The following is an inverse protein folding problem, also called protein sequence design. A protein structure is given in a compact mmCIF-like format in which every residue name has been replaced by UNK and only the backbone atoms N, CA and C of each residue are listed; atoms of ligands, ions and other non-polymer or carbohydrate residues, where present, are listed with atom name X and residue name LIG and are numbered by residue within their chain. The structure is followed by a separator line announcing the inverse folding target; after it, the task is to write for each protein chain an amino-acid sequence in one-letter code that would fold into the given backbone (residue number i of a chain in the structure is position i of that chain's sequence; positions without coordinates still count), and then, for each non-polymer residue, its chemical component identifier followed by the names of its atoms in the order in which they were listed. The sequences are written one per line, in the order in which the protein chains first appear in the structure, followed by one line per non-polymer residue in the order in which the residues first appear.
data_IF_198051775846
#
_entry.id   IF_198051775846
#
_cell.length_a   1.000
_cell.length_b   1.000
_cell.length_c   1.000
_cell.angle_alpha   90.00
_cell.angle_beta   90.00
_cell.angle_gamma   90.00
#
_symmetry.space_group_name_H-M   'P 1'
#
loop_
_entity.id
_entity.type
_entity.pdbx_description
1 polymer ?
#
# COMPACT_ATOMS: atom_id res chain seq x y z
N UNK A 1 -15.63 -26.37 -17.27
CA UNK A 1 -14.91 -25.09 -16.21
C UNK A 1 -13.66 -24.89 -16.17
N UNK A 2 -12.86 -25.66 -15.32
CA UNK A 2 -11.89 -25.39 -14.86
C UNK A 2 -10.47 -25.54 -16.46
N UNK A 3 -10.60 -26.17 -16.95
CA UNK A 3 -9.47 -26.33 -17.96
C UNK A 3 -10.35 -24.95 -19.32
N UNK A 4 -11.10 -24.35 -19.49
CA UNK A 4 -11.98 -23.30 -20.07
C UNK A 4 -11.24 -22.25 -19.76
N UNK A 5 -11.47 -21.93 -18.18
CA UNK A 5 -10.96 -21.23 -17.54
C UNK A 5 -9.23 -20.61 -17.22
N UNK A 6 -8.35 -22.02 -17.20
CA UNK A 6 -6.91 -22.13 -17.58
C UNK A 6 -6.51 -21.69 -19.06
N UNK A 7 -7.54 -22.26 -20.22
CA UNK A 7 -7.06 -21.79 -21.32
C UNK A 7 -7.14 -20.37 -21.84
N UNK A 8 -8.13 -19.73 -21.30
CA UNK A 8 -7.90 -18.27 -20.85
C UNK A 8 -7.59 -17.52 -20.15
N UNK A 9 -6.20 -18.07 -19.51
CA UNK A 9 -6.16 -17.65 -18.39
C UNK A 9 -5.25 -16.20 -18.42
N UNK A 10 -4.89 -16.09 -19.64
CA UNK A 10 -4.00 -14.87 -20.12
C UNK A 10 -4.85 -13.61 -20.64
N UNK A 11 -6.12 -13.88 -20.88
CA UNK A 11 -7.01 -12.78 -21.54
C UNK A 11 -7.10 -12.28 -19.48
N UNK A 12 -7.45 -12.89 -18.83
CA UNK A 12 -8.15 -13.00 -18.06
C UNK A 12 -6.93 -11.96 -16.68
N UNK A 13 -5.68 -12.26 -16.98
CA UNK A 13 -4.07 -11.73 -16.58
C UNK A 13 -4.45 -10.30 -17.37
N UNK A 14 -4.38 -10.24 -18.36
CA UNK A 14 -4.49 -8.76 -19.26
C UNK A 14 -5.52 -8.01 -18.79
N UNK A 15 -6.58 -8.39 -18.57
CA UNK A 15 -7.81 -7.83 -17.97
C UNK A 15 -6.99 -7.07 -16.59
N UNK A 16 -7.18 -7.73 -15.87
CA UNK A 16 -6.96 -7.97 -14.10
C UNK A 16 -5.75 -6.71 -14.16
N UNK A 17 -4.51 -6.63 -15.24
CA UNK A 17 -3.49 -5.86 -15.16
C UNK A 17 -4.02 -4.51 -15.70
N UNK A 18 -5.05 -4.13 -16.72
CA UNK A 18 -5.38 -3.03 -17.42
C UNK A 18 -6.74 -2.40 -16.49
N UNK A 19 -7.47 -3.46 -15.29
CA UNK A 19 -8.01 -2.87 -14.05
C UNK A 19 -6.99 -2.35 -12.95
N UNK A 20 -5.88 -3.03 -12.85
CA UNK A 20 -4.81 -2.42 -11.94
C UNK A 20 -4.69 -0.72 -12.24
N UNK A 21 -4.25 -1.31 -13.96
CA UNK A 21 -3.36 0.60 -14.07
C UNK A 21 -4.79 1.53 -14.07
N UNK A 22 -5.70 1.23 -14.74
CA UNK A 22 -6.78 2.00 -14.76
C UNK A 22 -6.96 2.27 -12.86
N UNK A 23 -7.15 1.86 -12.19
CA UNK A 23 -7.70 1.74 -10.60
C UNK A 23 -6.68 2.59 -10.11
N UNK A 24 -5.29 2.84 -10.22
CA UNK A 24 -4.33 3.29 -9.73
C UNK A 24 -4.03 4.72 -10.93
N UNK A 25 -4.60 4.65 -12.01
CA UNK A 25 -4.20 6.30 -12.59
C UNK A 25 -5.89 7.07 -12.51
N UNK A 26 -7.02 6.69 -11.84
CA UNK A 26 -8.35 7.08 -11.44
C UNK A 26 -8.60 7.21 -10.54
N UNK A 27 -8.43 6.40 -9.12
CA UNK A 27 -8.56 6.72 -7.90
C UNK A 27 -8.22 7.95 -7.12
N UNK A 28 -9.00 8.55 -6.27
CA UNK A 28 -8.48 9.84 -5.29
C UNK A 28 -7.65 9.19 -4.24
N UNK A 29 -8.24 7.83 -4.15
CA UNK A 29 -6.91 7.08 -2.97
C UNK A 29 -7.27 5.42 -3.73
N UNK A 30 -6.08 5.02 -3.17
CA UNK A 30 -6.58 3.34 -2.79
C UNK A 30 -5.88 2.83 -0.97
N UNK A 31 -6.69 1.83 -1.19
CA UNK A 31 -6.47 1.04 0.25
C UNK A 31 -5.34 -0.29 0.21
N UNK A 32 -4.40 -0.32 1.10
CA UNK A 32 -3.35 -1.41 1.03
C UNK A 32 -3.13 -2.14 2.00
N UNK A 33 -3.40 -3.32 1.54
CA UNK A 33 -2.84 -4.42 3.33
C UNK A 33 -2.14 -5.65 2.69
N UNK A 34 -1.90 -6.27 3.68
CA UNK A 34 -1.05 -7.32 3.78
C UNK A 34 -0.91 -8.83 4.45
N UNK A 35 -1.57 -10.36 3.31
CA UNK A 35 -1.97 -10.85 4.54
C UNK A 35 -0.56 -12.28 3.76
N UNK A 36 -0.45 -12.91 4.78
CA UNK A 36 0.34 -14.40 4.37
C UNK A 36 -0.06 -15.20 3.71
N UNK A 37 0.94 -15.75 2.83
CA UNK A 37 0.37 -16.94 1.86
C UNK A 37 1.56 -17.95 1.65
N UNK A 38 1.03 -18.99 1.81
CA UNK A 38 1.99 -20.30 0.89
C UNK A 38 1.86 -20.09 -0.99
N UNK A 39 3.06 -20.45 -1.25
CA UNK A 39 3.37 -20.71 -2.71
C UNK A 39 4.66 -21.88 -2.24
N UNK A 40 3.99 -23.06 -3.12
CA UNK A 40 5.50 -24.58 -3.03
C UNK A 40 6.26 -24.59 -1.61
N UNK A 41 5.46 -24.94 -0.95
CA UNK A 41 5.55 -24.97 0.59
C UNK A 41 6.51 -23.73 1.26
N UNK A 42 6.45 -22.35 0.69
CA UNK A 42 7.41 -21.33 1.07
C UNK A 42 6.21 -20.52 1.55
N UNK A 43 6.49 -19.81 2.75
CA UNK A 43 5.86 -18.41 3.00
C UNK A 43 5.97 -17.47 2.28
N UNK A 44 5.20 -17.21 1.55
CA UNK A 44 4.93 -16.29 0.36
C UNK A 44 3.71 -14.51 1.16
N UNK A 45 3.98 -13.44 0.77
CA UNK A 45 2.74 -12.64 1.43
C UNK A 45 1.84 -11.97 0.39
N UNK A 46 0.08 -12.03 0.48
CA UNK A 46 -0.36 -11.31 -0.66
C UNK A 46 -0.84 -9.77 -0.50
N UNK A 47 -0.17 -9.07 -1.11
CA UNK A 47 -0.88 -7.77 -1.26
C UNK A 47 -2.37 -7.05 -1.70
N UNK A 48 -2.96 -6.90 -1.18
CA UNK A 48 -4.36 -6.15 -1.50
C UNK A 48 -3.91 -4.98 -2.10
N UNK A 49 -4.40 -4.57 -3.06
CA UNK A 49 -4.19 -2.96 -3.50
C UNK A 49 -6.18 -2.55 -4.34
N UNK A 50 -6.57 -2.43 -4.02
CA UNK A 50 -8.28 -1.50 -4.56
C UNK A 50 -8.81 0.06 -3.89
N UNK A 51 -9.43 0.28 -4.29
CA UNK A 51 -10.49 1.20 -3.91
C UNK A 51 -11.59 0.68 -4.03
N UNK A 52 -12.80 1.67 -3.86
CA UNK A 52 -14.25 1.96 -4.17
C UNK A 52 -14.60 1.24 -5.28
N UNK A 53 -14.00 1.28 -6.47
CA UNK A 53 -13.92 0.73 -7.58
C UNK A 53 -13.94 -0.71 -8.34
N UNK A 54 -12.30 -0.85 -7.55
CA UNK A 54 -11.35 -1.81 -8.01
C UNK A 54 -10.67 -2.86 -6.71
N UNK A 55 -10.35 -3.91 -7.69
CA UNK A 55 -9.68 -4.93 -5.97
C UNK A 55 -8.47 -5.80 -7.22
N UNK A 56 -7.16 -5.60 -6.49
CA UNK A 56 -6.02 -6.61 -7.11
C UNK A 56 -5.62 -7.03 -6.10
N UNK A 57 -5.05 -8.80 -6.15
CA UNK A 57 -4.21 -9.69 -5.10
C UNK A 57 -3.35 -9.69 -5.83
N UNK A 58 -2.12 -9.54 -5.50
CA UNK A 58 -0.62 -9.59 -5.92
C UNK A 58 0.16 -10.82 -4.61
N UNK A 59 0.37 -11.71 -5.05
CA UNK A 59 1.60 -12.76 -4.30
C UNK A 59 2.41 -12.71 -4.45
N UNK A 60 3.70 -12.31 -3.37
CA UNK A 60 4.98 -12.18 -4.15
C UNK A 60 6.11 -12.30 -2.80
N UNK A 61 6.95 -12.56 -2.68
CA UNK A 61 7.87 -13.51 -1.62
C UNK A 61 8.42 -12.46 -0.16
N UNK A 62 7.95 -11.33 -0.57
CA UNK A 62 8.26 -10.69 0.51
C UNK A 62 7.16 -9.68 0.59
N UNK A 63 7.21 -8.60 2.23
CA UNK A 63 6.74 -7.59 2.72
C UNK A 63 7.53 -6.21 2.53
N UNK A 64 8.56 -6.20 1.64
CA UNK A 64 9.75 -5.30 1.37
C UNK A 64 9.02 -3.96 0.50
N UNK A 65 9.31 -2.53 0.91
CA UNK A 65 8.49 -1.65 0.19
C UNK A 65 9.29 -2.21 -1.63
N UNK A 66 10.48 -2.11 -1.66
CA UNK A 66 10.45 -2.46 -3.08
C UNK A 66 9.37 -3.42 -3.51
N UNK A 67 9.31 -4.41 -2.83
CA UNK A 67 8.38 -5.47 -4.02
C UNK A 67 6.43 -4.75 -3.57
N UNK A 68 6.16 -3.88 -2.77
CA UNK A 68 5.07 -3.27 -2.64
C UNK A 68 5.14 -2.35 -4.17
N UNK A 69 6.60 -1.82 -4.47
CA UNK A 69 6.66 -0.78 -5.34
C UNK A 69 6.58 -1.70 -7.01
N UNK A 70 7.10 -2.70 -7.08
CA UNK A 70 6.86 -3.69 -8.32
C UNK A 70 5.10 -4.12 -8.12
N UNK A 71 4.64 -4.21 -7.38
CA UNK A 71 3.02 -4.55 -7.59
C UNK A 71 2.71 -3.37 -8.15
N UNK A 72 2.81 -2.10 -7.64
CA UNK A 72 2.08 -1.04 -8.15
C UNK A 72 2.40 -0.85 -9.63
N UNK A 73 3.83 -1.09 -9.89
CA UNK A 73 3.71 -1.21 -11.61
C UNK A 73 3.13 -2.07 -12.28
N UNK A 74 2.83 -2.76 -11.66
CA UNK A 74 2.05 -3.93 -12.85
C UNK A 74 2.72 -4.54 -13.34
N UNK A 75 2.62 -4.90 -14.86
CA UNK A 75 3.17 -6.08 -15.61
C UNK A 75 4.73 -4.94 -16.35
N UNK A 76 4.57 -3.50 -16.26
CA UNK A 76 5.44 -2.70 -16.70
C UNK A 76 6.63 -2.76 -15.81
N UNK A 77 7.18 -2.85 -14.84
CA UNK A 77 8.65 -2.85 -14.05
C UNK A 77 9.75 -2.31 -14.45
N UNK A 78 10.02 -1.05 -14.74
CA UNK A 78 11.22 -0.22 -14.73
C UNK A 78 11.51 0.36 -13.62
N UNK A 79 12.82 0.98 -13.97
CA UNK A 79 13.44 1.99 -12.74
C UNK A 79 13.80 3.44 -13.57
N UNK A 80 12.71 4.36 -13.08
CA UNK A 80 12.86 5.86 -13.45
C UNK A 80 13.84 7.06 -12.77
N UNK A 81 14.83 7.48 -12.89
CA UNK A 81 15.53 8.57 -12.19
C UNK A 81 14.41 9.92 -12.75
N UNK A 82 13.44 10.60 -12.25
CA UNK A 82 12.69 11.47 -12.21
C UNK A 82 12.93 12.18 -10.90
N UNK A 83 11.84 13.56 -11.23
CA UNK A 83 11.81 14.71 -9.96
C UNK A 83 11.39 13.44 -8.88
N UNK A 84 10.12 13.08 -9.05
CA UNK A 84 9.80 11.99 -8.26
C UNK A 84 10.46 11.04 -6.99
N UNK A 85 11.22 10.69 -8.14
CA UNK A 85 12.30 9.25 -7.46
C UNK A 85 13.34 10.21 -6.65
N UNK A 86 13.74 11.62 -7.38
CA UNK A 86 14.94 12.27 -6.43
C UNK A 86 14.38 12.94 -5.11
N UNK A 87 12.90 13.54 -5.14
CA UNK A 87 12.19 14.08 -4.02
C UNK A 87 11.89 12.57 -2.82
N UNK A 88 11.79 11.56 -3.47
CA UNK A 88 11.53 10.65 -2.58
C UNK A 88 12.98 9.82 -1.71
N UNK A 89 13.93 10.11 -2.42
CA UNK A 89 15.36 9.70 -2.13
C UNK A 89 15.74 10.91 -1.11
N UNK A 90 15.08 12.28 -1.10
CA UNK A 90 15.99 13.29 -0.32
C UNK A 90 14.77 13.41 1.08
N UNK A 91 13.73 12.24 1.20
CA UNK A 91 12.49 12.11 2.05
C UNK A 91 13.02 11.08 2.42
N UNK A 92 13.60 10.15 2.15
CA UNK A 92 14.49 8.76 2.86
C UNK A 92 15.67 9.57 3.51
N UNK A 93 16.43 10.42 3.59
CA UNK A 93 17.93 10.97 4.14
C UNK A 93 19.17 10.48 3.28
N UNK A 94 18.72 10.10 1.97
CA UNK A 94 19.83 9.90 1.00
C UNK A 94 20.62 11.07 0.99
N UNK A 95 21.65 10.85 1.10
CA UNK A 95 22.98 12.67 0.98
C UNK A 95 22.81 13.02 -0.69
N UNK A 96 22.64 14.58 -0.48
CA UNK A 96 22.75 14.97 -1.57
C UNK A 96 24.21 14.72 -2.81
N UNK A 97 24.91 14.35 -2.13
CA UNK A 97 26.07 14.10 -3.40
C UNK A 97 25.67 12.33 -3.55
N UNK A 98 24.98 11.84 -3.12
CA UNK A 98 24.58 10.35 -4.19
C UNK A 98 23.63 10.84 -4.84
N UNK A 99 22.56 11.60 -4.69
CA UNK A 99 21.36 12.08 -5.46
C UNK A 99 21.96 12.91 -6.54
N UNK A 100 23.12 13.43 -6.63
CA UNK A 100 23.76 14.41 -7.49
C UNK A 100 24.42 13.73 -8.76
N UNK A 101 25.17 12.84 -7.93
CA UNK A 101 25.66 11.52 -8.95
C UNK A 101 23.90 10.98 -9.57
N UNK A 102 23.41 9.96 -9.46
CA UNK A 102 22.03 9.98 -10.13
C UNK A 102 21.90 10.67 -11.08
N UNK A 103 21.02 11.58 -10.44
CA UNK A 103 20.86 13.02 -11.28
C UNK A 103 21.44 13.66 -12.37
N UNK A 104 23.08 13.63 -12.06
CA UNK A 104 23.87 13.78 -13.08
C UNK A 104 24.54 13.03 -14.41
N UNK A 105 23.81 11.45 -13.83
CA UNK A 105 24.14 10.74 -15.46
C UNK A 105 22.83 10.86 -16.49
N UNK A 106 23.53 10.38 -17.55
CA UNK A 106 22.31 10.68 -18.78
C UNK A 106 21.39 9.35 -18.78
N UNK A 107 21.71 8.69 -18.05
CA UNK A 107 20.59 7.38 -18.30
C UNK A 107 19.88 7.32 -17.06
N UNK A 108 18.50 7.92 -17.81
CA UNK A 108 17.42 7.67 -16.70
C UNK A 108 16.61 6.69 -16.27
N UNK A 109 16.28 5.79 -17.37
CA UNK A 109 14.91 5.10 -17.54
C UNK A 109 15.71 3.15 -17.73
N UNK A 110 15.60 2.38 -17.01
CA UNK A 110 16.45 1.13 -16.76
C UNK A 110 14.90 -0.13 -16.67
N UNK A 111 15.23 -0.85 -17.58
CA UNK A 111 13.85 -1.19 -18.38
C UNK A 111 14.69 -3.48 -17.31
N UNK A 112 15.29 -3.27 -17.16
CA UNK A 112 15.64 -4.63 -16.05
C UNK A 112 15.82 -4.26 -14.21
N UNK A 113 16.26 -5.31 -13.45
CA UNK A 113 16.77 -5.21 -12.13
C UNK A 113 18.16 -5.38 -12.76
N UNK A 114 18.44 -5.97 -13.34
CA UNK A 114 20.04 -6.33 -13.52
C UNK A 114 20.97 -5.03 -14.14
N UNK A 115 20.21 -4.71 -15.06
CA UNK A 115 20.86 -3.27 -15.81
C UNK A 115 20.71 -2.02 -14.67
N UNK A 116 19.70 -2.11 -13.83
CA UNK A 116 19.52 -0.86 -12.73
C UNK A 116 20.85 -1.22 -11.41
N UNK A 117 20.77 -2.38 -11.50
CA UNK A 117 22.42 -2.60 -10.05
C UNK A 117 23.29 -2.55 -10.72
N UNK A 118 23.49 -2.71 -12.28
CA UNK A 118 24.92 -2.42 -12.73
C UNK A 118 25.07 -1.00 -12.92
N UNK A 119 24.26 -0.28 -13.05
CA UNK A 119 24.39 1.16 -13.56
C UNK A 119 24.65 1.89 -11.97
N UNK A 120 24.03 1.23 -10.62
CA UNK A 120 24.25 1.55 -9.27
C UNK A 120 25.78 1.03 -8.45
N UNK A 121 26.30 0.03 -9.14
CA UNK A 121 27.66 -0.50 -9.07
C UNK A 121 28.48 0.41 -9.80
N UNK A 122 28.32 0.65 -10.78
CA UNK A 122 28.77 1.97 -11.68
C UNK A 122 29.37 3.17 -10.81
N UNK A 123 28.41 3.82 -10.22
CA UNK A 123 28.42 4.65 -9.44
C UNK A 123 28.99 4.30 -7.77
N UNK A 124 29.06 3.19 -7.39
CA UNK A 124 29.97 3.34 -6.43
C UNK A 124 28.65 2.80 -5.23
N UNK A 125 27.63 2.75 -5.53
CA UNK A 125 26.44 2.75 -4.26
C UNK A 125 26.35 0.98 -3.51
N UNK A 126 27.33 -0.20 -4.22
CA UNK A 126 27.60 -0.84 -3.46
C UNK A 126 28.71 -1.09 -2.72
N UNK A 127 29.68 -0.33 -2.94
CA UNK A 127 30.80 -0.02 -1.94
C UNK A 127 30.67 0.63 -0.60
N UNK A 128 29.11 1.39 -0.60
CA UNK A 128 29.31 2.21 0.79
C UNK A 128 28.73 1.26 1.64
N UNK A 129 28.00 -0.11 1.17
CA UNK A 129 27.93 -1.21 2.00
C UNK A 129 28.66 -1.74 2.13
N UNK A 130 30.14 -2.42 2.26
CA UNK A 130 30.93 -3.12 2.12
C UNK A 130 32.13 -3.00 2.64
N UNK A 131 32.95 -3.38 3.53
CA UNK A 131 34.18 -2.96 4.02
C UNK A 131 35.05 -3.49 2.50
N UNK A 132 36.58 -3.24 2.86
CA UNK A 132 37.53 -3.95 1.93
C UNK A 132 37.42 -5.49 1.82
N UNK A 133 36.76 -6.24 3.07
CA UNK A 133 36.98 -7.53 2.66
C UNK A 133 35.69 -7.99 2.09
N UNK A 134 34.83 -7.36 1.73
CA UNK A 134 33.44 -8.00 1.58
C UNK A 134 32.69 -7.65 2.10
N UNK A 135 32.58 -7.72 3.38
CA UNK A 135 31.80 -7.60 4.37
C UNK A 135 31.03 -6.34 4.86
N UNK A 136 29.91 -6.47 4.89
CA UNK A 136 29.07 -5.64 5.46
C UNK A 136 29.03 -5.03 6.77
N UNK A 137 30.67 -3.94 6.92
CA UNK A 137 30.83 -3.91 8.50
C UNK A 137 30.02 -2.46 8.89
N UNK A 138 29.22 -1.96 8.58
CA UNK A 138 28.53 -0.91 9.13
C UNK A 138 27.25 -0.67 8.47
N UNK A 139 26.13 -0.87 9.05
CA UNK A 139 24.58 -0.93 9.21
C UNK A 139 24.36 0.89 8.24
N UNK A 140 25.10 1.03 7.13
CA UNK A 140 24.56 1.83 6.57
C UNK A 140 23.61 2.64 6.92
N UNK A 141 22.67 3.44 7.45
CA UNK A 141 21.41 4.20 7.50
C UNK A 141 20.88 5.35 7.19
N UNK A 142 20.45 5.36 5.95
CA UNK A 142 19.58 4.78 5.39
C UNK A 142 20.38 3.94 4.09
N UNK A 143 19.95 2.59 4.09
CA UNK A 143 20.59 1.60 2.83
C UNK A 143 20.92 2.45 1.40
N UNK A 144 22.09 3.43 1.00
CA UNK A 144 21.95 3.70 -0.31
C UNK A 144 21.13 3.33 -1.86
N UNK A 145 21.90 1.89 -1.60
CA UNK A 145 20.92 0.77 -2.53
C UNK A 145 19.41 0.78 -3.26
N UNK A 146 18.96 0.05 -1.59
CA UNK A 146 17.67 0.51 -1.19
C UNK A 146 16.97 1.75 -1.15
N UNK A 147 17.52 2.13 -1.02
CA UNK A 147 16.47 3.75 -1.12
C UNK A 147 16.56 4.41 -2.41
N UNK A 148 17.59 4.33 -3.22
CA UNK A 148 17.79 4.53 -4.67
C UNK A 148 16.95 3.90 -5.68
N UNK A 149 16.41 2.59 -5.43
CA UNK A 149 16.00 1.53 -5.98
C UNK A 149 14.63 1.63 -5.45
N UNK A 150 14.00 1.80 -4.44
CA UNK A 150 12.94 2.22 -4.17
C UNK A 150 12.21 3.79 -4.70
N UNK A 151 13.24 4.54 -4.56
CA UNK A 151 13.13 5.81 -5.11
C UNK A 151 13.30 5.69 -7.34
N UNK A 152 13.67 5.03 -7.41
CA UNK A 152 13.34 4.78 -9.00
C UNK A 152 12.19 4.05 -9.49
N UNK A 153 11.79 2.99 -8.80
CA UNK A 153 10.16 2.56 -8.90
C UNK A 153 9.40 3.41 -8.46
N UNK A 154 9.29 4.14 -7.62
CA UNK A 154 8.22 4.84 -7.38
C UNK A 154 8.52 6.33 -8.67
N UNK A 155 9.74 6.57 -9.04
CA UNK A 155 9.99 7.37 -10.30
C UNK A 155 9.19 6.63 -11.66
N UNK A 156 9.42 5.20 -12.12
CA UNK A 156 8.54 4.39 -12.66
C UNK A 156 7.35 4.78 -12.79
N UNK A 157 6.48 4.59 -11.50
CA UNK A 157 5.49 4.84 -10.88
C UNK A 157 4.72 5.99 -11.81
N UNK A 158 5.46 6.99 -11.46
CA UNK A 158 5.05 8.59 -11.46
C UNK A 158 4.91 8.55 -13.02
N UNK A 159 6.13 7.67 -13.36
CA UNK A 159 6.29 7.98 -15.25
C UNK A 159 4.68 7.31 -16.08
N UNK A 160 4.51 6.52 -15.72
CA UNK A 160 3.04 5.53 -15.89
C UNK A 160 1.81 6.52 -15.81
N UNK A 161 2.08 7.54 -15.18
CA UNK A 161 1.03 8.36 -15.17
C UNK A 161 -0.03 7.99 -13.88
N UNK A 162 0.43 7.08 -12.45
CA UNK A 162 -0.20 6.24 -11.94
C UNK A 162 -0.07 6.96 -10.40
N UNK A 163 -1.41 6.84 -9.45
CA UNK A 163 -1.25 7.10 -8.15
C UNK A 163 -0.63 8.89 -8.12
N UNK A 164 -1.41 9.63 -9.42
CA UNK A 164 -1.37 11.11 -9.31
C UNK A 164 -1.40 11.96 -8.14
N UNK A 165 -2.50 12.77 -7.76
CA UNK A 165 -2.71 12.94 -6.21
C UNK A 165 -3.22 11.78 -5.65
N UNK A 166 -3.59 10.70 -5.53
CA UNK A 166 -4.01 9.72 -4.95
C UNK A 166 -3.10 9.28 -3.32
N UNK A 167 -4.31 9.31 -2.48
CA UNK A 167 -3.52 8.96 -1.20
C UNK A 167 -3.42 7.36 -0.86
N UNK A 168 -3.00 6.98 -0.65
CA UNK A 168 -2.47 5.67 0.28
C UNK A 168 -3.39 5.49 1.58
N UNK A 169 -4.08 4.30 2.08
CA UNK A 169 -4.70 4.30 2.81
C UNK A 169 -4.03 2.65 3.75
N UNK A 170 -3.03 2.30 4.83
CA UNK A 170 -3.15 1.44 5.23
C UNK A 170 -3.11 1.38 6.61
N UNK A 171 -2.60 0.26 7.43
CA UNK A 171 -2.57 0.13 9.12
C UNK A 171 -1.08 0.79 9.54
N UNK A 172 -0.71 1.62 8.67
CA UNK A 172 0.27 2.21 8.98
C UNK A 172 1.60 1.25 9.22
N UNK A 173 1.96 0.28 8.01
CA UNK A 173 2.96 -0.92 7.70
C UNK A 173 4.16 -0.05 7.52
N UNK A 174 5.30 0.34 7.38
CA UNK A 174 6.43 0.80 6.22
C UNK A 174 6.64 0.75 5.43
N UNK A 175 5.67 -0.60 4.63
CA UNK A 175 6.50 -0.72 3.17
C UNK A 175 5.36 0.17 2.74
N UNK A 176 4.24 0.02 3.14
CA UNK A 176 3.56 1.32 2.15
C UNK A 176 3.65 2.90 2.49
N UNK A 177 4.48 3.05 3.31
CA UNK A 177 4.52 4.71 3.42
C UNK A 177 5.59 5.35 2.15
N UNK A 178 4.49 5.99 0.93
CA UNK A 178 5.05 6.15 0.10
C UNK A 178 4.32 7.35 -0.44
N UNK A 179 5.07 8.39 -1.26
CA UNK A 179 3.90 9.56 -1.73
C UNK A 179 3.16 9.84 -0.41
N UNK A 180 1.72 10.10 -1.19
CA UNK A 180 0.87 10.87 -0.01
C UNK A 180 0.04 9.57 0.46
N UNK A 181 0.50 9.40 1.87
CA UNK A 181 0.22 8.48 2.63
C UNK A 181 -1.12 8.76 4.09
N UNK A 182 -1.90 7.77 4.15
CA UNK A 182 -2.65 7.88 5.80
C UNK A 182 -2.63 6.81 6.18
N UNK A 183 -2.94 6.84 7.65
CA UNK A 183 -2.72 5.76 8.23
C UNK A 183 -4.51 5.65 8.70
N UNK A 184 -4.80 4.54 9.23
CA UNK A 184 -5.83 3.64 9.44
C UNK A 184 -5.82 3.74 11.16
N UNK A 185 -7.10 4.96 11.10
CA UNK A 185 -7.48 4.99 13.17
C UNK A 185 -8.00 3.63 13.43
N UNK A 186 -8.92 2.75 12.92
CA UNK A 186 -9.08 1.56 13.79
C UNK A 186 -7.95 0.95 14.22
N UNK A 187 -6.71 0.36 13.11
CA UNK A 187 -5.57 0.01 13.87
C UNK A 187 -4.80 0.99 14.71
N UNK A 188 -4.46 2.47 14.67
CA UNK A 188 -4.27 3.18 15.84
C UNK A 188 -4.88 2.93 16.66
N UNK A 189 -5.94 2.49 16.82
CA UNK A 189 -6.77 2.29 18.32
C UNK A 189 -6.53 0.87 18.81
N UNK A 190 -6.67 -0.29 18.09
CA UNK A 190 -5.81 -1.40 17.90
C UNK A 190 -4.71 -1.23 18.62
N UNK A 191 -3.75 -0.61 18.52
CA UNK A 191 -2.33 -0.87 19.43
C UNK A 191 -2.86 -0.64 20.50
N UNK A 192 -2.94 0.53 20.66
CA UNK A 192 -3.70 0.92 22.22
C UNK A 192 -4.73 -0.20 22.87
N UNK A 193 -5.27 -0.78 22.64
CA UNK A 193 -6.47 -1.76 23.18
C UNK A 193 -5.67 -3.17 23.17
N UNK A 194 -4.32 -3.51 22.51
CA UNK A 194 -3.74 -4.87 22.55
C UNK A 194 -2.46 -4.33 23.73
N UNK A 195 -2.27 -3.56 24.65
CA UNK A 195 -1.32 -2.98 25.50
C UNK A 195 -2.29 -3.65 26.99
N UNK A 196 -1.29 -4.57 27.43
CA UNK A 196 -1.49 -5.30 28.82
C UNK A 196 -1.19 -4.56 30.24
N UNK A 197 -2.37 -3.92 30.63
CA UNK A 197 -2.08 -3.29 32.18
C UNK A 197 -2.08 -4.11 33.46
N UNK A 198 -0.66 -4.07 33.78
CA UNK A 198 -0.90 -4.56 35.31
C UNK A 198 -1.52 -4.15 36.39
N UNK A 199 -2.17 -2.92 36.36
CA UNK A 199 -3.00 -3.00 37.59
C UNK A 199 -4.38 -1.33 37.16
N UNK A 200 -5.35 -1.71 37.72
CA UNK A 200 -6.18 -0.38 37.54
C UNK A 200 -5.96 0.85 37.15
N UNK A 201 -4.77 1.43 37.83
CA UNK A 201 -4.34 2.60 37.17
C UNK A 201 -4.14 2.58 35.72
N UNK A 202 -3.23 1.92 35.59
CA UNK A 202 -2.86 1.18 33.85
C UNK A 202 -3.75 1.06 33.30
N UNK A 203 -5.30 0.21 33.43
CA UNK A 203 -6.21 -0.25 32.89
C UNK A 203 -7.11 1.52 32.39
N UNK A 204 -7.28 2.03 33.62
CA UNK A 204 -8.18 3.43 33.51
C UNK A 204 -7.14 3.95 32.61
N UNK A 205 -5.82 4.33 32.83
CA UNK A 205 -5.25 5.43 31.52
C UNK A 205 -5.51 4.47 30.20
N UNK A 206 -5.05 3.39 29.75
CA UNK A 206 -5.51 2.38 28.62
C UNK A 206 -7.18 2.74 28.21
N UNK A 207 -8.17 3.15 28.79
CA UNK A 207 -9.67 3.10 28.90
C UNK A 207 -9.63 4.90 28.34
N UNK A 208 -8.91 5.53 29.10
CA UNK A 208 -9.08 7.35 29.01
C UNK A 208 -8.94 7.33 27.31
N UNK A 209 -7.25 6.66 27.29
CA UNK A 209 -6.71 7.30 25.95
C UNK A 209 -7.67 6.65 24.93
N UNK A 210 -8.26 5.28 24.80
CA UNK A 210 -9.18 4.08 23.85
C UNK A 210 -10.50 5.74 23.57
N UNK A 211 -10.89 5.97 24.75
CA UNK A 211 -12.15 7.02 24.67
C UNK A 211 -11.93 8.27 24.01
N UNK A 212 -10.68 8.74 24.62
CA UNK A 212 -10.47 9.91 23.44
C UNK A 212 -9.91 9.93 22.16
N UNK A 213 -9.53 8.25 21.78
CA UNK A 213 -9.18 8.00 20.43
C UNK A 213 -10.63 8.51 19.45
N UNK A 214 -11.54 7.08 20.26
CA UNK A 214 -12.71 7.36 19.34
C UNK A 214 -13.42 8.70 19.37
N UNK A 215 -13.11 9.47 20.44
CA UNK A 215 -13.91 10.56 20.71
C UNK A 215 -13.29 11.50 19.39
N UNK A 216 -12.19 11.64 18.71
CA UNK A 216 -11.37 12.82 17.68
C UNK A 216 -11.53 11.61 16.83
N UNK A 217 -11.67 10.19 16.34
CA UNK A 217 -12.25 9.44 15.47
C UNK A 217 -13.60 9.90 14.34
N UNK A 218 -15.05 10.12 15.91
CA UNK A 218 -16.01 10.80 15.38
C UNK A 218 -16.07 12.29 15.18
N UNK A 219 -15.04 13.24 15.97
CA UNK A 219 -15.41 14.85 15.42
C UNK A 219 -14.36 14.50 13.43
N UNK A 220 -13.10 13.55 13.57
CA UNK A 220 -13.06 14.02 11.92
C UNK A 220 -14.18 13.32 11.26
N UNK A 221 -14.95 12.01 11.42
CA UNK A 221 -16.26 12.00 10.49
C UNK A 221 -16.88 13.16 10.25
N UNK A 222 -17.14 13.41 11.47
CA UNK A 222 -18.00 15.22 11.26
C UNK A 222 -17.41 15.91 10.16
N UNK A 223 -16.03 16.08 10.37
CA UNK A 223 -15.69 17.05 9.70
C UNK A 223 -15.62 16.53 7.84
N UNK A 224 -15.05 15.53 7.79
CA UNK A 224 -15.87 14.91 6.70
C UNK A 224 -17.29 15.19 5.18
N UNK A 225 -18.27 15.63 6.68
CA UNK A 225 -19.34 15.83 6.26
C UNK A 225 -19.47 17.76 5.60
N UNK A 226 -18.49 18.03 6.23
CA UNK A 226 -18.84 19.70 6.19
C UNK A 226 -17.09 19.93 6.50
N UNK A 227 -16.27 19.96 5.63
CA UNK A 227 -14.87 20.69 5.89
C UNK A 227 -14.66 21.99 5.83
N UNK A 228 -13.87 22.32 6.81
CA UNK A 228 -13.24 24.00 6.73
C UNK A 228 -12.38 23.90 7.05
N UNK A 229 -11.62 25.25 6.41
CA UNK A 229 -9.95 25.14 7.28
C UNK A 229 -9.72 25.47 8.55
N UNK A 230 -11.03 26.50 9.36
CA UNK A 230 -10.81 26.41 10.99
C UNK A 230 -11.14 25.66 11.92
N UNK A 231 -12.10 24.40 11.22
CA UNK A 231 -12.52 23.19 11.41
C UNK A 231 -10.84 21.93 11.39
N UNK A 232 -10.25 22.35 10.22
CA UNK A 232 -9.30 21.74 10.20
C UNK A 232 -7.80 21.66 11.35
N UNK A 233 -8.09 23.18 11.16
CA UNK A 233 -6.94 24.23 12.28
C UNK A 233 -6.77 23.59 13.97
N UNK A 234 -8.59 23.43 14.85
CA UNK A 234 -9.43 23.06 15.87
C UNK A 234 -8.35 21.57 15.89
N UNK A 235 -8.98 20.88 14.87
CA UNK A 235 -9.14 19.56 15.23
C UNK A 235 -7.44 18.87 15.40
N UNK A 236 -6.26 19.54 14.08
CA UNK A 236 -4.61 19.71 14.67
C UNK A 236 -4.35 19.91 15.99
N UNK A 237 -5.18 21.00 16.65
CA UNK A 237 -4.16 21.52 17.90
C UNK A 237 -5.14 20.84 18.97
N UNK A 238 -5.98 19.99 18.57
CA UNK A 238 -6.75 19.04 19.03
C UNK A 238 -6.25 18.02 19.69
N UNK A 239 -5.51 17.09 18.62
CA UNK A 239 -4.67 16.20 18.07
C UNK A 239 -3.35 16.36 18.82
N UNK A 240 -3.05 17.02 19.21
CA UNK A 240 -1.78 17.32 19.81
C UNK A 240 -1.98 17.40 21.05
N UNK A 241 -3.50 17.99 22.02
CA UNK A 241 -3.45 18.05 23.32
C UNK A 241 -3.63 16.30 23.93
N UNK A 242 -4.22 15.54 22.86
CA UNK A 242 -4.87 14.37 22.99
C UNK A 242 -3.42 13.43 23.11
N UNK A 243 -2.31 13.54 22.05
CA UNK A 243 -1.26 12.76 22.08
C UNK A 243 -0.02 13.29 23.05
N UNK A 244 0.30 14.69 22.85
CA UNK A 244 1.15 15.11 23.19
C UNK A 244 0.69 15.31 25.08
N UNK A 245 0.49 14.57 25.65
CA UNK A 245 -0.05 13.99 27.01
C UNK A 245 1.55 13.69 27.62
N UNK A 246 1.52 14.71 29.32
CA UNK A 246 2.63 14.23 30.21
C UNK A 246 2.52 13.07 30.66
N UNK A 247 3.18 12.35 31.03
CA UNK A 247 3.39 10.52 31.29
C UNK A 247 1.69 10.40 32.01
N UNK A 248 1.47 9.03 31.65
CA UNK A 248 0.02 8.36 32.03
C UNK A 248 0.44 7.36 33.30
N UNK A 249 1.29 7.18 33.32
CA UNK A 249 1.96 6.29 34.51
C UNK A 249 2.05 5.25 34.02
N UNK A 250 2.05 4.89 32.83
CA UNK A 250 1.88 3.43 31.63
C UNK A 250 2.95 3.70 30.41
N UNK A 251 4.49 3.74 31.08
CA UNK A 251 5.31 3.70 30.09
C UNK A 251 5.18 3.27 28.53
N UNK A 252 4.66 2.08 28.40
CA UNK A 252 4.47 1.49 27.27
C UNK A 252 2.97 2.25 26.69
N UNK A 253 2.35 2.31 27.11
CA UNK A 253 0.91 3.61 26.61
C UNK A 253 2.31 4.91 26.26
N UNK A 254 2.35 5.56 26.86
CA UNK A 254 3.61 6.62 26.67
C UNK A 254 3.80 6.79 25.55
N UNK A 255 4.39 5.71 25.37
CA UNK A 255 6.17 5.16 24.56
C UNK A 255 4.93 5.16 22.94
N UNK A 256 3.56 4.80 23.10
CA UNK A 256 2.80 4.42 21.89
C UNK A 256 1.88 5.77 21.77
N UNK A 257 1.67 6.44 22.38
CA UNK A 257 0.90 7.48 22.43
C UNK A 257 2.02 8.94 21.46
N UNK A 258 3.63 8.63 22.15
CA UNK A 258 4.46 9.32 21.24
C UNK A 258 4.68 8.92 20.16
N UNK A 259 4.37 7.55 19.35
CA UNK A 259 4.66 7.04 18.47
C UNK A 259 3.78 7.34 17.38
N UNK A 260 2.00 7.30 17.86
CA UNK A 260 0.58 8.21 17.10
C UNK A 260 1.25 9.64 16.94
N UNK A 261 1.75 10.50 17.99
CA UNK A 261 2.19 11.31 17.91
C UNK A 261 3.06 12.18 16.77
N UNK A 262 4.05 11.24 16.41
CA UNK A 262 5.07 11.03 15.43
C UNK A 262 4.13 10.98 13.83
N UNK A 263 3.33 10.25 14.03
CA UNK A 263 2.46 9.59 12.94
C UNK A 263 1.11 10.77 12.28
N UNK A 264 1.43 12.19 13.23
CA UNK A 264 0.48 13.32 13.42
C UNK A 264 0.04 13.00 11.62
N UNK A 265 0.77 13.48 10.71
CA UNK A 265 0.60 13.77 9.34
C UNK A 265 -0.58 12.76 8.72
N UNK A 266 0.50 11.30 8.92
CA UNK A 266 -0.73 10.28 8.17
C UNK A 266 -2.16 10.08 8.74
N UNK A 267 -1.76 10.00 9.84
CA UNK A 267 -3.65 10.63 10.66
C UNK A 267 -4.44 11.53 10.48
N UNK A 268 -3.64 12.30 10.04
CA UNK A 268 -4.55 13.51 10.08
C UNK A 268 -4.97 14.52 8.39
N UNK A 269 -3.83 13.27 7.77
CA UNK A 269 -4.19 13.56 6.11
C UNK A 269 -5.79 13.40 5.45
N UNK A 270 -6.54 13.22 6.00
CA UNK A 270 -8.08 13.60 6.07
C UNK A 270 -8.43 14.81 6.08
N UNK A 271 -7.66 15.63 6.34
CA UNK A 271 -7.78 17.44 7.04
C UNK A 271 -7.65 17.91 5.58
N UNK A 272 -6.57 17.06 5.00
CA UNK A 272 -6.20 18.23 3.69
C UNK A 272 -7.18 17.09 2.94
N UNK A 273 -7.40 15.82 2.74
CA UNK A 273 -8.34 15.07 1.58
C UNK A 273 -9.11 14.70 2.22
N UNK A 274 -10.51 15.17 2.32
CA UNK A 274 -11.60 14.79 3.11
C UNK A 274 -12.69 13.65 2.61
N UNK A 275 -12.23 13.72 1.27
CA UNK A 275 -12.92 12.06 0.76
C UNK A 275 -12.33 10.75 1.31
N UNK A 276 -10.99 10.64 1.75
CA UNK A 276 -10.20 9.55 2.46
C UNK A 276 -11.09 8.76 3.17
N UNK A 277 -11.08 7.17 3.19
CA UNK A 277 -11.71 6.81 4.58
C UNK A 277 -10.39 6.71 5.69
N UNK A 278 -11.06 6.74 6.70
CA UNK A 278 -10.67 6.40 8.22
C UNK A 278 -10.24 5.19 8.75
N UNK A 279 -10.53 4.47 7.86
CA UNK A 279 -9.85 2.86 8.33
C UNK A 279 -10.30 2.11 6.76
N UNK A 280 -9.12 1.29 7.01
CA UNK A 280 -9.26 0.18 5.86
C UNK A 280 -9.92 -0.99 5.97
N UNK A 281 -11.13 -0.76 6.57
CA UNK A 281 -12.40 -2.33 6.90
C UNK A 281 -12.82 -2.32 5.21
N UNK A 282 -12.55 -2.35 4.19
CA UNK A 282 -13.08 -2.64 2.90
C UNK A 282 -11.74 -3.11 2.52
N UNK A 283 -10.75 -2.96 2.68
CA UNK A 283 -9.49 -3.58 2.51
C UNK A 283 -9.37 -5.44 3.47
N UNK A 284 -9.78 -5.19 4.60
CA UNK A 284 -9.95 -6.47 5.43
C UNK A 284 -11.14 -6.93 5.18
N UNK A 285 -12.27 -6.51 4.45
CA UNK A 285 -13.26 -7.43 3.96
C UNK A 285 -12.58 -8.20 2.79
N UNK A 286 -12.00 -7.44 1.44
CA UNK A 286 -11.70 -8.24 0.53
C UNK A 286 -10.73 -9.23 0.71
N UNK A 287 -9.41 -8.84 1.52
CA UNK A 287 -8.67 -9.96 2.35
C UNK A 287 -9.60 -11.11 2.83
N UNK A 288 -10.71 -11.42 3.21
CA UNK A 288 -11.15 -11.92 3.92
C UNK A 288 -11.70 -13.55 3.00
N UNK A 289 -11.79 -12.77 1.91
CA UNK A 289 -12.00 -13.96 0.82
C UNK A 289 -10.74 -14.31 0.44
N UNK A 290 -9.66 -14.24 0.36
CA UNK A 290 -8.26 -14.61 0.18
C UNK A 290 -8.15 -15.32 1.29
N UNK A 291 -8.11 -14.49 2.51
CA UNK A 291 -7.92 -15.58 3.85
C UNK A 291 -9.01 -17.35 3.56
N UNK A 292 -9.86 -16.99 3.33
CA UNK A 292 -10.91 -17.78 3.10
C UNK A 292 -10.30 -19.05 2.34
N UNK A 293 -10.42 -18.46 1.06
CA UNK A 293 -9.90 -18.96 -0.19
C UNK A 293 -8.38 -20.21 0.38
N UNK A 294 -7.19 -19.56 0.85
CA UNK A 294 -6.32 -19.99 1.62
C UNK A 294 -6.82 -21.01 2.57
N UNK A 295 -7.25 -21.10 3.87
CA UNK A 295 -7.92 -22.10 4.91
C UNK A 295 -8.23 -23.34 4.09
N UNK A 296 -8.94 -23.28 3.21
CA UNK A 296 -9.79 -24.30 2.34
C UNK A 296 -8.08 -25.28 1.47
N UNK A 297 -7.85 -24.49 0.79
CA UNK A 297 -6.59 -25.07 -0.34
C UNK A 297 -5.15 -25.21 0.21
N UNK A 298 -5.08 -24.67 1.42
CA UNK A 298 -3.80 -25.02 2.55
C UNK A 298 -2.38 -23.54 1.51
N UNK A 299 -2.82 -23.45 0.44
CA UNK A 299 -1.62 -22.59 -0.53
C UNK A 299 -1.88 -22.94 -2.12
N UNK A 300 -0.57 -22.79 -2.71
CA UNK A 300 -0.43 -22.64 -4.36
C UNK A 300 0.03 -23.73 -4.52
N UNK A 301 0.40 -24.70 -5.54
CA UNK A 301 1.99 -25.29 -5.75
C UNK A 301 2.58 -25.00 -7.47
N UNK A 302 1.75 -24.53 -7.93
CA UNK A 302 2.26 -23.58 -9.29
C UNK A 302 2.28 -22.50 -9.40
N UNK A 303 2.96 -21.51 -10.83
CA UNK A 303 2.77 -20.15 -10.43
C UNK A 303 1.54 -19.46 -11.37
N UNK A 304 1.29 -20.04 -12.25
CA UNK A 304 -0.14 -20.37 -13.10
C UNK A 304 -1.39 -20.51 -12.07
N UNK A 305 -1.31 -21.26 -11.22
CA UNK A 305 -2.42 -21.61 -9.81
C UNK A 305 -2.20 -20.41 -9.23
N UNK A 306 -1.00 -19.60 -8.30
CA UNK A 306 -0.93 -18.66 -7.97
C UNK A 306 -1.36 -16.92 -8.70
N UNK A 307 -1.27 -17.55 -10.29
CA UNK A 307 -1.98 -16.08 -10.45
C UNK A 307 -3.00 -16.31 -10.94
N UNK A 308 -3.55 -17.21 -11.21
CA UNK A 308 -5.18 -17.67 -11.21
C UNK A 308 -5.80 -17.85 -10.25
N UNK A 309 -5.09 -17.90 -9.30
CA UNK A 309 -6.04 -17.61 -7.69
C UNK A 309 -6.13 -15.80 -7.78
N UNK A 310 -5.16 -15.11 -7.48
CA UNK A 310 -4.91 -13.72 -7.23
C UNK A 310 -5.67 -13.03 -8.65
N UNK A 311 -5.58 -13.20 -9.96
CA UNK A 311 -6.87 -12.46 -10.77
C UNK A 311 -8.15 -12.99 -10.84
N UNK A 312 -8.48 -14.40 -10.44
CA UNK A 312 -10.03 -14.07 -10.27
C UNK A 312 -10.59 -13.82 -9.01
N UNK A 313 -9.94 -13.67 -7.74
CA UNK A 313 -10.33 -13.34 -6.54
C UNK A 313 -10.49 -11.94 -7.05
N UNK A 314 -9.53 -11.02 -7.77
CA UNK A 314 -9.34 -9.64 -8.06
C UNK A 314 -10.45 -9.15 -8.63
N UNK A 315 -11.19 -9.62 -10.00
CA UNK A 315 -11.79 -9.61 -11.02
C UNK A 315 -12.89 -10.01 -10.25
N UNK A 316 -13.54 -10.67 -9.84
CA UNK A 316 -14.47 -11.09 -8.72
C UNK A 316 -14.97 -10.12 -8.10
N UNK A 317 -14.05 -9.57 -6.98
CA UNK A 317 -14.03 -8.39 -5.75
C UNK A 317 -14.30 -7.01 -6.93
N UNK A 318 -13.84 -6.85 -7.74
CA UNK A 318 -13.76 -5.77 -8.69
C UNK A 318 -15.65 -5.24 -9.56
N UNK A 319 -15.84 -6.70 -10.15
CA UNK A 319 -17.10 -7.07 -10.48
C UNK A 319 -18.55 -6.63 -8.93
N UNK A 320 -17.88 -7.37 -8.29
CA UNK A 320 -18.99 -7.10 -7.15
C UNK A 320 -18.92 -5.58 -6.93
N UNK A 321 -17.48 -4.69 -6.94
CA UNK A 321 -17.90 -3.33 -6.71
C UNK A 321 -18.53 -2.51 -7.53
N UNK A 322 -18.26 -2.79 -8.72
CA UNK A 322 -19.19 -2.58 -9.89
C UNK A 322 -20.35 -2.56 -9.94
N UNK A 323 -21.10 -3.71 -9.43
CA UNK A 323 -22.58 -4.00 -9.14
C UNK A 323 -22.41 -4.85 -10.73
N UNK A 324 -21.93 -5.92 -10.69
CA UNK A 324 -21.90 -6.47 -11.83
C UNK A 324 -21.74 -8.43 -11.71
N UNK A 325 -23.00 -8.78 -11.89
CA UNK A 325 -22.27 -10.61 -11.98
C UNK A 325 -21.30 -10.88 -12.28
N UNK A 326 -20.52 -11.37 -11.18
CA UNK A 326 -19.10 -12.31 -11.66
C UNK A 326 -19.46 -13.18 -12.57
N UNK A 327 -20.76 -14.51 -12.47
CA UNK A 327 -20.87 -15.48 -13.29
C UNK A 327 -21.26 -14.92 -14.88
N UNK A 328 -22.12 -13.85 -15.03
CA UNK A 328 -22.45 -12.87 -16.28
C UNK A 328 -20.97 -12.68 -16.91
N UNK A 329 -20.54 -11.89 -16.01
CA UNK A 329 -19.09 -11.07 -16.60
C UNK A 329 -18.20 -12.28 -17.03
N UNK A 330 -17.85 -13.26 -16.67
CA UNK A 330 -17.27 -15.17 -17.18
C UNK A 330 -17.80 -15.43 -17.66
N UNK A 331 -18.92 -15.28 -18.29
CA UNK A 331 -19.64 -15.93 -19.57
C UNK A 331 -19.56 -14.91 -20.90
N UNK A 332 -19.47 -13.71 -20.68
CA UNK A 332 -19.17 -12.43 -21.80
C UNK A 332 -17.40 -12.82 -21.93
N UNK A 333 -16.73 -13.73 -21.26
CA UNK A 333 -15.03 -13.30 -21.14
C UNK A 333 -14.82 -14.78 -22.30
N UNK A 334 -15.81 -15.45 -22.09
CA UNK A 334 -15.75 -17.08 -22.64
C UNK A 334 -16.82 -17.26 -23.32
N UNK A 335 -17.46 -16.52 -24.35
CA UNK A 335 -18.66 -15.99 -25.30
C UNK A 335 -19.57 -16.97 -25.13
N UNK A 336 -19.87 -17.35 -24.08
CA UNK A 336 -21.22 -17.74 -23.60
C UNK A 336 -22.51 -16.62 -23.93
N UNK A 337 -23.44 -17.15 -24.74
CA UNK A 337 -24.25 -16.09 -25.11
C UNK A 337 -25.25 -15.53 -23.47
N UNK A 338 -25.27 -14.20 -23.39
CA UNK A 338 -26.16 -13.20 -22.52
C UNK A 338 -25.78 -12.18 -22.92
N UNK A 339 -25.80 -11.15 -21.28
CA UNK A 339 -25.75 -9.67 -21.22
C UNK A 339 -24.49 -9.60 -21.12
N UNK A 340 -24.11 -8.62 -22.37
CA UNK A 340 -22.98 -7.67 -23.11
C UNK A 340 -22.26 -7.23 -21.76
N UNK A 341 -21.50 -7.61 -20.96
CA UNK A 341 -20.60 -7.18 -19.69
C UNK A 341 -19.38 -6.24 -20.41
N UNK A 342 -19.39 -4.42 -20.30
CA UNK A 342 -18.45 -3.84 -20.80
C UNK A 342 -17.14 -4.15 -20.32
N UNK A 343 -15.69 -3.63 -21.04
CA UNK A 343 -14.62 -3.79 -20.53
C UNK A 343 -14.53 -3.18 -19.18
N UNK A 344 -14.12 -3.87 -18.20
CA UNK A 344 -13.93 -3.46 -16.69
C UNK A 344 -12.90 -2.29 -16.17
N UNK A 345 -11.94 -2.06 -17.36
CA UNK A 345 -10.97 -0.94 -16.96
C UNK A 345 -11.72 0.31 -17.22
N UNK A 346 -12.44 0.49 -18.22
CA UNK A 346 -13.23 1.65 -18.81
C UNK A 346 -14.50 1.98 -17.31
N UNK A 347 -15.08 0.60 -16.86
CA UNK A 347 -16.50 1.05 -15.76
C UNK A 347 -15.30 1.62 -14.56
N UNK A 348 -14.06 1.10 -14.38
CA UNK A 348 -13.39 1.49 -13.23
C UNK A 348 -12.96 3.23 -13.28
N UNK A 349 -12.46 3.39 -14.38
CA UNK A 349 -12.50 4.97 -14.51
C UNK A 349 -13.29 6.32 -14.48
N UNK A 350 -14.46 5.41 -14.78
CA UNK A 350 -15.59 6.19 -14.75
C UNK A 350 -16.76 6.22 -13.39
N UNK A 351 -15.52 5.00 -12.88
CA UNK A 351 -16.83 4.81 -11.50
C UNK A 351 -16.72 6.12 -10.51
N UNK A 352 -18.06 6.46 -9.91
CA UNK A 352 -17.85 8.12 -8.65
C UNK A 352 -17.34 7.33 -7.69
N UNK A 353 -16.37 8.39 -7.35
CA UNK A 353 -15.79 8.02 -5.96
C UNK A 353 -16.32 8.11 -4.62
#
# INVERSE_FOLDING_TARGET
MVRLLAAKLETFRAEDARVLHAGLSSASYITVDDTGARHQGKACVTTHIGSYSFTAFRTGPSKSRQEFLRRLCGSAVFYAINEAALVHMRSCGLSQALIDKLAGHAARLFHCHEDWMSHLNALGFGDLATNAKGVCAVKVTPNPVRVASEAALWGAIREQGLLGEAVIVSDGAGQFRVGEHASCWVHAERLVYQLVPANDIQRNAVEIARRMIWWFYRALKQYKLAPSPQKAQRLRAQFERIFNRARTGYSSLDSLLRRLLRLKDDLLRVLDHPHIPLHTNASENDIRVFVTKRKISGGTVSDTGRDARDVMLGLAKTCMKLKISFFDYLGSRLGIPGPPIPDLPNLVRVAPS
#
